data_IF_603915658083
#
_entry.id   IF_603915658083
#
_cell.length_a   1.000
_cell.length_b   1.000
_cell.length_c   1.000
_cell.angle_alpha   90.00
_cell.angle_beta   90.00
_cell.angle_gamma   90.00
#
_symmetry.space_group_name_H-M   'P 1'
#
loop_
_entity.id
_entity.type
_entity.pdbx_description
1 polymer ?
#
# COMPACT_ATOMS: atom_id res chain seq x y z
N UNK A 1 -20.38 -5.81 0.42
CA UNK A 1 -19.11 -5.10 0.41
C UNK A 1 -18.12 -6.49 0.74
N UNK A 2 -16.84 -6.17 0.43
CA UNK A 2 -15.84 -7.76 0.43
C UNK A 2 -14.58 -6.76 1.14
N UNK A 3 -14.27 -7.65 2.05
CA UNK A 3 -12.97 -7.70 2.81
C UNK A 3 -12.15 -6.87 1.53
N UNK A 4 -10.90 -6.22 1.89
CA UNK A 4 -9.75 -5.97 0.94
C UNK A 4 -8.78 -7.12 0.77
N UNK A 5 -8.83 -7.42 -0.96
CA UNK A 5 -7.71 -8.32 -1.52
C UNK A 5 -6.46 -8.65 -0.53
N UNK A 6 -6.23 -10.34 0.05
CA UNK A 6 -5.35 -10.33 0.85
C UNK A 6 -5.54 -10.53 2.15
N UNK A 7 -6.70 -10.33 3.06
CA UNK A 7 -7.61 -10.59 4.11
C UNK A 7 -8.40 -11.42 3.82
N UNK A 8 -8.94 -12.70 4.68
CA UNK A 8 -9.73 -13.66 4.87
C UNK A 8 -9.84 -13.27 6.52
N UNK A 9 -11.11 -14.00 6.75
CA UNK A 9 -12.17 -14.01 7.63
C UNK A 9 -12.08 -15.90 8.08
N UNK A 10 -11.99 -15.78 9.00
CA UNK A 10 -11.86 -17.64 9.83
C UNK A 10 -13.29 -17.41 10.59
N UNK A 11 -13.59 -18.92 10.77
CA UNK A 11 -15.06 -19.10 11.35
C UNK A 11 -15.28 -18.60 12.61
N UNK A 12 -13.90 -18.78 13.47
CA UNK A 12 -13.55 -17.84 14.90
C UNK A 12 -14.01 -16.50 14.76
N UNK A 13 -14.27 -15.84 14.02
CA UNK A 13 -14.53 -14.17 13.67
C UNK A 13 -13.21 -13.36 13.56
N UNK A 14 -11.91 -14.52 13.05
CA UNK A 14 -10.86 -13.82 13.19
C UNK A 14 -10.66 -12.95 11.56
N UNK A 15 -10.25 -11.63 11.70
CA UNK A 15 -9.49 -11.30 10.37
C UNK A 15 -8.44 -11.13 10.20
N UNK A 16 -7.63 -12.19 9.09
CA UNK A 16 -6.03 -11.84 9.15
C UNK A 16 -6.10 -12.16 7.64
N UNK A 17 -4.43 -11.45 8.05
CA UNK A 17 -4.03 -11.34 6.07
C UNK A 17 -3.01 -10.09 6.18
N UNK A 18 -2.91 -10.07 4.85
CA UNK A 18 -1.96 -8.85 4.65
C UNK A 18 -2.77 -8.09 3.25
N UNK A 19 -3.22 -6.66 3.56
CA UNK A 19 -4.07 -6.23 2.34
C UNK A 19 -2.86 -6.00 0.98
N UNK A 20 -3.24 -6.20 -0.24
CA UNK A 20 -3.09 -5.54 -1.18
C UNK A 20 -3.17 -4.54 -2.14
N UNK A 21 -4.18 -4.16 -1.89
CA UNK A 21 -4.53 -3.09 -1.98
C UNK A 21 -4.89 -1.63 -1.15
N UNK A 22 -4.49 -0.50 -1.49
CA UNK A 22 -4.93 0.73 -0.94
C UNK A 22 -6.04 1.24 -0.82
N UNK A 23 -6.72 2.07 -0.16
CA UNK A 23 -8.52 2.27 -0.13
C UNK A 23 -9.10 1.97 1.07
N UNK A 24 -10.59 2.22 0.70
CA UNK A 24 -11.66 2.19 1.59
C UNK A 24 -12.08 1.14 1.58
N UNK A 25 -12.31 0.13 2.63
CA UNK A 25 -13.05 -1.06 2.11
C UNK A 25 -14.50 -1.20 3.35
N UNK A 26 -15.74 -1.45 2.21
CA UNK A 26 -16.78 -1.47 2.87
C UNK A 26 -17.28 -2.77 2.87
N UNK A 27 -17.49 -3.24 4.32
CA UNK A 27 -17.95 -5.11 4.43
C UNK A 27 -19.22 -5.32 5.38
N UNK A 28 -19.62 -6.26 5.17
CA UNK A 28 -20.74 -6.60 6.12
C UNK A 28 -20.63 -7.76 6.63
N UNK A 29 -20.39 -7.87 8.06
CA UNK A 29 -20.00 -9.01 8.72
C UNK A 29 -21.94 -9.72 9.45
N UNK A 30 -21.57 -10.97 9.22
CA UNK A 30 -22.81 -11.64 9.55
C UNK A 30 -22.61 -13.09 10.51
N UNK A 31 -23.08 -12.64 12.05
CA UNK A 31 -22.58 -13.95 12.70
C UNK A 31 -24.21 -14.40 12.91
N UNK A 32 -23.80 -16.22 12.65
CA UNK A 32 -25.26 -16.91 13.59
C UNK A 32 -24.64 -17.98 14.59
N UNK A 33 -25.65 -17.81 15.17
CA UNK A 33 -25.56 -19.06 16.65
C UNK A 33 -26.16 -20.56 16.21
N UNK A 34 -25.71 -21.17 17.02
CA UNK A 34 -26.37 -22.33 16.87
C UNK A 34 -27.61 -22.65 16.67
N UNK A 35 -28.54 -21.59 17.06
CA UNK A 35 -30.11 -21.61 17.13
C UNK A 35 -30.64 -20.90 15.96
N UNK A 36 -29.58 -20.31 15.17
CA UNK A 36 -30.13 -19.84 13.69
C UNK A 36 -30.24 -18.53 14.15
N UNK A 37 -30.28 -18.03 15.38
CA UNK A 37 -30.19 -16.44 15.26
C UNK A 37 -29.24 -16.16 15.11
N UNK A 38 -29.20 -14.71 13.87
CA UNK A 38 -27.87 -13.84 12.89
C UNK A 38 -28.25 -12.67 13.64
N UNK A 39 -26.86 -12.39 13.45
CA UNK A 39 -26.89 -10.28 14.12
C UNK A 39 -25.62 -9.99 12.75
N UNK A 40 -25.87 -8.83 12.11
CA UNK A 40 -25.15 -7.96 10.69
C UNK A 40 -25.24 -6.94 11.15
N UNK A 41 -23.73 -6.81 10.72
CA UNK A 41 -23.00 -5.44 11.08
C UNK A 41 -22.28 -4.91 9.73
N UNK A 42 -22.60 -3.81 9.49
CA UNK A 42 -21.15 -2.91 8.23
C UNK A 42 -20.41 -2.63 9.00
N UNK A 43 -19.30 -2.50 8.37
CA UNK A 43 -17.69 -2.66 8.59
C UNK A 43 -17.04 -1.60 7.44
N UNK A 44 -16.08 -0.84 7.99
CA UNK A 44 -15.55 0.57 7.07
C UNK A 44 -13.96 0.00 7.57
N UNK A 45 -13.01 -0.35 6.36
CA UNK A 45 -11.64 -0.41 6.88
C UNK A 45 -11.09 -0.05 5.66
N UNK A 46 -10.12 1.39 6.14
CA UNK A 46 -8.95 2.10 5.57
C UNK A 46 -7.71 0.93 5.50
N UNK A 47 -6.89 0.99 4.16
CA UNK A 47 -5.98 1.13 4.12
C UNK A 47 -5.30 1.68 3.48
N UNK A 48 -4.20 2.11 4.10
CA UNK A 48 -3.08 3.26 3.64
C UNK A 48 -2.25 2.89 2.76
N UNK A 49 -1.61 3.92 1.70
CA UNK A 49 -0.89 3.30 0.52
C UNK A 49 0.34 3.63 1.08
N UNK A 50 1.19 2.48 0.61
CA UNK A 50 2.62 2.66 1.16
C UNK A 50 3.33 4.27 0.58
N UNK A 51 4.14 4.24 1.62
CA UNK A 51 5.20 5.66 1.25
C UNK A 51 5.95 5.09 0.21
N UNK A 52 6.27 5.66 -1.03
CA UNK A 52 7.72 5.19 -1.59
C UNK A 52 8.48 6.89 -1.53
N UNK A 53 9.79 6.30 -1.00
CA UNK A 53 11.08 7.47 -0.94
C UNK A 53 12.06 6.91 -2.12
N UNK A 54 12.17 8.33 -2.32
CA UNK A 54 13.78 8.07 -3.71
C UNK A 54 14.96 8.09 -2.74
N UNK A 55 15.66 8.18 -2.97
CA UNK A 55 17.38 8.01 -3.00
C UNK A 55 18.56 8.09 -3.71
N UNK A 56 19.18 9.31 -3.82
CA UNK A 56 20.03 10.19 -3.13
C UNK A 56 18.67 11.07 -2.60
N UNK A 57 18.26 12.24 -1.38
CA UNK A 57 17.66 12.88 -1.35
C UNK A 57 18.03 14.26 -1.67
N UNK A 58 19.32 14.38 -2.20
CA UNK A 58 20.28 15.38 -2.71
C UNK A 58 21.20 14.54 -3.43
N UNK A 59 21.33 15.76 -5.03
CA UNK A 59 22.69 15.43 -6.27
C UNK A 59 23.71 16.34 -5.27
N UNK A 60 24.86 15.77 -5.14
CA UNK A 60 26.21 16.58 -5.30
C UNK A 60 26.52 17.69 -6.37
N UNK A 61 26.80 18.95 -5.88
CA UNK A 61 27.22 20.00 -6.74
C UNK A 61 27.90 19.42 -8.10
N UNK A 62 27.80 19.75 -9.18
CA UNK A 62 28.46 20.24 -10.26
C UNK A 62 29.08 21.07 -10.72
N UNK A 63 30.59 20.75 -11.54
CA UNK A 63 31.19 21.96 -11.70
C UNK A 63 31.39 21.68 -13.76
N UNK A 64 30.97 22.66 -13.85
CA UNK A 64 30.59 23.35 -15.34
C UNK A 64 31.98 23.11 -16.18
N UNK A 65 32.04 21.97 -17.26
CA UNK A 65 32.70 22.12 -17.74
C UNK A 65 33.35 20.33 -17.62
N UNK A 66 33.34 20.04 -16.35
CA UNK A 66 33.70 18.40 -16.08
C UNK A 66 32.40 17.77 -15.98
N UNK A 67 33.00 16.46 -16.49
CA UNK A 67 31.92 14.74 -16.51
C UNK A 67 31.45 14.73 -14.44
N UNK A 68 29.85 15.24 -14.72
CA UNK A 68 29.36 14.05 -13.59
C UNK A 68 29.18 12.98 -13.63
N UNK A 69 29.67 12.62 -12.66
CA UNK A 69 30.04 10.93 -12.32
C UNK A 69 28.72 10.67 -12.23
N UNK A 70 28.88 9.32 -12.40
CA UNK A 70 27.08 8.31 -12.28
C UNK A 70 26.91 8.25 -10.95
N UNK A 71 25.42 8.50 -11.26
CA UNK A 71 24.64 8.80 -10.05
C UNK A 71 23.24 7.77 -9.80
N UNK A 72 23.21 6.29 -9.13
CA UNK A 72 22.53 5.52 -9.10
C UNK A 72 21.09 6.37 -7.95
N UNK A 73 19.86 6.22 -9.04
CA UNK A 73 18.60 6.48 -8.27
C UNK A 73 18.27 5.15 -7.69
N UNK A 74 17.81 5.23 -6.54
CA UNK A 74 17.15 3.99 -5.75
C UNK A 74 15.50 4.39 -5.54
N UNK A 75 14.60 3.48 -5.00
CA UNK A 75 13.34 3.86 -4.28
C UNK A 75 13.23 2.89 -3.68
N UNK A 76 12.37 3.25 -2.39
CA UNK A 76 12.34 1.88 -1.30
C UNK A 76 10.46 2.31 -1.24
N UNK A 77 10.18 1.46 -0.21
CA UNK A 77 8.69 1.42 -0.07
C UNK A 77 7.65 0.82 -1.26
N UNK A 78 6.00 0.54 -0.85
CA UNK A 78 5.51 -0.19 -1.81
C UNK A 78 6.09 -1.24 -2.27
N UNK A 79 5.46 -1.35 -3.61
CA UNK A 79 5.77 -2.60 -4.50
C UNK A 79 6.49 -2.23 -5.77
N UNK A 80 7.43 -2.59 -6.13
CA UNK A 80 8.25 -2.67 -7.47
C UNK A 80 7.50 -3.52 -8.61
N UNK A 81 8.04 -3.06 -9.76
CA UNK A 81 9.40 -2.14 -10.41
C UNK A 81 9.33 -1.00 -10.04
N UNK A 82 10.03 -0.41 -10.21
CA UNK A 82 9.71 1.29 -9.73
C UNK A 82 10.63 1.55 -11.76
N UNK A 83 9.75 3.14 -11.54
CA UNK A 83 10.36 3.24 -12.91
C UNK A 83 10.50 4.86 -12.37
N UNK A 84 11.75 5.66 -13.43
CA UNK A 84 12.03 6.79 -12.95
C UNK A 84 12.15 7.33 -14.40
N UNK A 85 11.49 8.84 -14.11
CA UNK A 85 11.29 9.83 -15.03
C UNK A 85 11.65 11.31 -14.38
N UNK A 86 11.84 11.84 -15.62
CA UNK A 86 12.00 13.73 -15.24
C UNK A 86 10.94 14.41 -15.56
N UNK A 87 10.05 15.07 -14.69
CA UNK A 87 8.65 15.38 -14.87
C UNK A 87 8.87 16.77 -14.87
N UNK A 88 10.02 17.51 -14.61
CA UNK A 88 10.27 18.50 -14.98
C UNK A 88 12.00 19.29 -14.49
N UNK A 89 12.41 20.19 -15.45
CA UNK A 89 13.41 20.67 -15.74
C UNK A 89 13.86 21.93 -15.94
N UNK A 90 15.01 22.63 -15.83
CA UNK A 90 14.92 24.25 -16.23
C UNK A 90 15.73 24.09 -17.19
#
# INVERSE_FOLDING_TARGET
GSLPEGLSLATTGEISGTPTEAGSFTFTLTATDDNGFSGTREYTLAVDAPTISINPDALADGVAGSAYGPVAMTAEGGTGPYGFEITAGG
#
